data_IF_731410935526
#
_entry.id   IF_731410935526
#
_cell.length_a   1.000
_cell.length_b   1.000
_cell.length_c   1.000
_cell.angle_alpha   90.00
_cell.angle_beta   90.00
_cell.angle_gamma   90.00
#
_symmetry.space_group_name_H-M   'P 1'
#
loop_
_entity.id
_entity.type
_entity.pdbx_description
1 polymer ?
#
# COMPACT_ATOMS: atom_id res chain seq x y z
N UNK A 1 2.86 18.14 -4.22
CA UNK A 1 2.18 16.50 -4.36
C UNK A 1 0.92 16.75 -4.95
N UNK A 2 0.54 15.60 -6.06
CA UNK A 2 -0.48 15.98 -6.35
C UNK A 2 -1.44 15.58 -5.46
N UNK A 3 -2.66 16.33 -5.47
CA UNK A 3 -4.10 16.20 -4.54
C UNK A 3 -4.28 14.68 -5.10
N UNK A 4 -4.47 13.37 -4.67
CA UNK A 4 -5.58 12.33 -4.62
C UNK A 4 -7.00 13.01 -4.64
N UNK A 5 -7.54 13.64 -5.49
CA UNK A 5 -8.81 13.86 -5.05
C UNK A 5 -9.48 12.90 -5.39
N UNK A 6 -10.05 12.43 -4.43
CA UNK A 6 -11.29 11.14 -4.67
C UNK A 6 -10.11 9.63 -4.94
N UNK A 7 -9.85 8.76 -4.48
CA UNK A 7 -9.02 7.57 -4.61
C UNK A 7 -10.09 7.09 -5.59
N UNK A 8 -10.37 5.89 -6.53
CA UNK A 8 -11.14 5.15 -7.68
C UNK A 8 -11.85 4.14 -6.46
N UNK A 9 -13.22 3.52 -6.63
CA UNK A 9 -14.00 3.27 -5.23
C UNK A 9 -13.11 1.12 -5.06
N UNK A 10 -12.61 0.89 -6.08
CA UNK A 10 -12.21 -0.33 -6.14
C UNK A 10 -10.50 -0.14 -5.66
N UNK A 11 -9.96 0.85 -6.17
CA UNK A 11 -8.54 1.34 -5.63
C UNK A 11 -8.64 1.21 -4.02
N UNK A 12 -10.01 2.34 -3.21
CA UNK A 12 -10.36 2.25 -2.18
C UNK A 12 -10.67 1.14 -1.21
N UNK A 13 -11.10 0.10 -1.94
CA UNK A 13 -12.08 -1.08 -1.30
C UNK A 13 -10.51 -2.48 -1.42
N UNK A 14 -9.53 -2.04 -2.17
CA UNK A 14 -8.49 -2.93 -2.10
C UNK A 14 -7.53 -2.53 -0.54
N UNK A 15 -7.11 -0.69 -0.31
CA UNK A 15 -6.62 -0.99 0.64
C UNK A 15 -7.55 -1.09 1.95
N UNK A 16 -8.45 -0.46 2.11
CA UNK A 16 -9.07 -1.18 3.26
C UNK A 16 -9.10 -2.90 3.26
N UNK A 17 -9.23 -3.52 2.53
CA UNK A 17 -8.98 -4.94 2.87
C UNK A 17 -7.28 -5.40 3.27
N UNK A 18 -6.69 -4.26 2.64
CA UNK A 18 -5.36 -5.13 3.47
C UNK A 18 -5.38 -4.26 4.75
N UNK A 19 -5.90 -3.21 4.75
CA UNK A 19 -5.37 -2.50 6.28
C UNK A 19 -5.75 -3.57 7.22
N UNK A 20 -7.03 -4.66 7.07
CA UNK A 20 -7.48 -5.43 8.09
C UNK A 20 -6.39 -5.90 8.91
N UNK A 21 -5.14 -6.35 8.00
CA UNK A 21 -3.70 -7.32 8.42
C UNK A 21 -3.11 -6.65 8.73
N UNK A 22 -2.94 -5.19 8.26
CA UNK A 22 -1.97 -4.11 7.88
C UNK A 22 -1.94 -3.10 8.75
N UNK A 23 -2.16 -2.83 10.20
CA UNK A 23 -2.38 -1.64 11.04
C UNK A 23 -1.41 -0.56 10.99
N UNK A 24 -1.94 1.19 10.16
CA UNK A 24 -0.75 1.91 10.26
C UNK A 24 0.06 1.86 8.80
N UNK A 25 -0.12 1.28 8.05
CA UNK A 25 0.83 0.73 6.89
C UNK A 25 0.07 1.35 5.57
N UNK A 26 -0.86 2.48 5.90
CA UNK A 26 -1.50 3.26 4.85
C UNK A 26 -1.15 3.52 3.26
N UNK A 27 0.15 4.41 3.92
CA UNK A 27 1.01 5.18 3.05
C UNK A 27 1.92 3.91 1.88
N UNK A 28 2.39 3.02 2.30
CA UNK A 28 3.22 2.17 1.96
C UNK A 28 2.33 0.90 1.29
N UNK A 29 1.14 0.79 1.76
CA UNK A 29 0.28 0.17 0.82
C UNK A 29 -0.23 1.03 -0.60
N UNK A 30 -0.42 1.92 -0.30
CA UNK A 30 -1.12 2.97 -1.47
C UNK A 30 0.59 2.65 -2.55
N UNK A 31 1.92 2.98 -1.75
CA UNK A 31 2.65 2.71 -2.67
C UNK A 31 3.07 1.86 -3.45
N UNK A 32 2.88 0.43 -3.12
CA UNK A 32 3.09 -0.58 -3.21
C UNK A 32 2.11 -0.88 -4.49
N UNK A 33 0.85 -0.13 -4.29
CA UNK A 33 -0.45 -0.78 -5.04
C UNK A 33 -0.02 0.15 -5.95
N UNK A 34 0.64 1.59 -5.98
CA UNK A 34 0.87 1.82 -7.11
C UNK A 34 2.01 1.45 -8.13
N UNK A 35 3.17 1.12 -7.62
CA UNK A 35 4.01 0.46 -8.07
C UNK A 35 3.22 -1.13 -8.96
N UNK A 36 2.40 -1.67 -8.79
CA UNK A 36 2.25 -2.61 -8.92
C UNK A 36 1.33 -2.53 -10.31
N UNK A 37 0.81 -1.44 -10.03
CA UNK A 37 -0.37 -0.72 -11.48
C UNK A 37 0.30 -0.30 -12.42
N UNK A 38 1.32 0.29 -12.41
CA UNK A 38 2.51 0.92 -12.94
C UNK A 38 3.64 -0.27 -13.28
N UNK A 39 3.46 -1.27 -13.22
CA UNK A 39 4.33 -2.54 -13.25
C UNK A 39 6.08 -2.03 -13.25
N UNK A 40 5.69 -1.45 -11.83
CA UNK A 40 6.96 -0.97 -11.62
C UNK A 40 7.74 -1.88 -10.30
N UNK A 41 8.93 -1.72 -9.40
CA UNK A 41 9.60 -2.40 -8.25
C UNK A 41 9.38 -1.47 -7.16
N UNK A 42 8.96 -2.58 -6.06
CA UNK A 42 8.99 -2.19 -4.80
C UNK A 42 10.39 -2.49 -3.70
N UNK A 43 11.21 -1.65 -3.26
CA UNK A 43 12.04 -2.55 -2.04
C UNK A 43 11.09 -2.66 -0.95
N UNK A 44 11.09 -3.47 -0.16
CA UNK A 44 10.39 -3.12 1.31
C UNK A 44 11.41 -3.08 2.43
N UNK A 45 12.40 -2.23 2.80
CA UNK A 45 13.39 -2.42 3.78
C UNK A 45 12.12 -1.76 5.19
N UNK A 46 13.07 -2.86 6.05
CA UNK A 46 12.63 -2.17 7.56
C UNK A 46 13.29 -2.98 8.57
N UNK A 47 12.84 -2.98 9.86
CA UNK A 47 13.83 -3.93 10.45
C UNK A 47 12.97 -5.71 11.28
N UNK A 48 13.34 -6.10 11.61
CA UNK A 48 13.07 -7.55 11.71
C UNK A 48 11.71 -7.32 12.65
N UNK A 49 10.31 -8.23 12.45
CA UNK A 49 9.24 -8.18 12.99
C UNK A 49 7.98 -6.96 12.61
N UNK A 50 7.99 -6.35 12.21
CA UNK A 50 7.63 -5.16 11.34
C UNK A 50 6.64 -5.48 10.06
N UNK A 51 6.92 -6.30 9.86
CA UNK A 51 5.39 -6.89 8.73
C UNK A 51 5.97 -7.07 7.53
N UNK A 52 7.34 -7.19 6.88
CA UNK A 52 7.83 -6.94 5.81
C UNK A 52 7.30 -8.52 5.05
N UNK A 53 6.66 -9.57 5.98
CA UNK A 53 6.68 -10.66 5.53
C UNK A 53 4.99 -10.97 5.20
N UNK A 54 4.15 -10.43 5.72
CA UNK A 54 2.73 -10.09 5.62
C UNK A 54 2.20 -9.34 4.91
N UNK A 55 2.73 -8.08 4.19
CA UNK A 55 2.60 -7.56 3.10
C UNK A 55 2.52 -8.60 1.50
#
# INVERSE_FOLDING_TARGET
MPQLDSLHPTVEKIINNIEKIMVGKRKETILVLTALLAEGHVLLEDVPGVGKTML
#
